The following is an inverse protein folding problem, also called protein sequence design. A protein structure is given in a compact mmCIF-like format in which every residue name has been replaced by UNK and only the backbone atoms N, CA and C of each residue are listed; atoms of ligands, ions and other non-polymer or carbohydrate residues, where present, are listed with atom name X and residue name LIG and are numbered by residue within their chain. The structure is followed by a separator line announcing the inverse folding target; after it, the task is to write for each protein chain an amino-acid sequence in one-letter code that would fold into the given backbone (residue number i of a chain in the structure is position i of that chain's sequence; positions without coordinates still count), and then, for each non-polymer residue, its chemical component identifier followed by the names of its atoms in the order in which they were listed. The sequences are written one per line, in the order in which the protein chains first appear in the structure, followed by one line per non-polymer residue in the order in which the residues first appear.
data_IF_918864904947
#
_entry.id   IF_918864904947
#
_cell.length_a   1.000
_cell.length_b   1.000
_cell.length_c   1.000
_cell.angle_alpha   90.00
_cell.angle_beta   90.00
_cell.angle_gamma   90.00
#
_symmetry.space_group_name_H-M   'P 1'
#
loop_
_entity.id
_entity.type
_entity.pdbx_description
1 polymer ?
#
# COMPACT_ATOMS: atom_id res chain seq x y z
N UNK A 1 -0.83 -14.73 19.86
CA UNK A 1 0.32 -14.46 19.65
C UNK A 1 1.66 -15.32 18.79
N UNK A 2 2.30 -15.02 17.55
CA UNK A 2 3.79 -15.91 17.33
C UNK A 2 4.82 -15.65 18.69
N UNK A 3 5.52 -16.87 19.23
CA UNK A 3 5.97 -16.60 20.37
C UNK A 3 7.79 -16.64 19.23
N UNK A 4 8.15 -15.22 19.67
CA UNK A 4 9.81 -15.02 19.25
C UNK A 4 10.79 -16.19 20.10
N UNK A 5 11.30 -16.81 19.23
CA UNK A 5 11.64 -18.21 18.85
C UNK A 5 13.34 -17.80 19.48
N UNK A 6 13.78 -18.46 20.69
CA UNK A 6 14.71 -18.29 21.53
C UNK A 6 16.11 -18.32 21.29
N UNK A 7 16.15 -19.42 20.26
CA UNK A 7 17.93 -20.07 19.57
C UNK A 7 18.04 -19.57 18.11
N UNK A 8 16.73 -19.98 17.64
CA UNK A 8 17.14 -19.77 15.74
C UNK A 8 15.79 -18.99 15.64
N UNK A 9 15.95 -18.28 14.40
CA UNK A 9 15.18 -17.33 13.90
C UNK A 9 15.17 -18.50 12.17
N UNK A 10 13.80 -19.00 11.87
CA UNK A 10 13.49 -19.49 10.79
C UNK A 10 13.19 -18.38 10.34
N UNK A 11 13.21 -18.89 8.43
CA UNK A 11 12.44 -18.42 7.75
C UNK A 11 11.24 -18.29 7.84
N UNK A 12 10.10 -19.18 7.93
CA UNK A 12 8.81 -19.22 8.56
C UNK A 12 8.58 -18.13 9.35
N UNK A 13 9.41 -17.81 10.48
CA UNK A 13 9.26 -17.02 11.36
C UNK A 13 9.29 -15.26 10.84
N UNK A 14 10.72 -15.53 9.83
CA UNK A 14 10.45 -13.82 9.31
C UNK A 14 9.75 -13.40 8.36
N UNK A 15 8.73 -14.31 7.41
CA UNK A 15 7.44 -13.91 6.85
C UNK A 15 6.51 -13.71 7.60
N UNK A 16 6.38 -14.82 8.34
CA UNK A 16 4.81 -14.54 9.61
C UNK A 16 5.24 -13.39 10.35
N UNK A 17 6.15 -12.90 10.48
CA UNK A 17 5.66 -11.65 11.36
C UNK A 17 5.29 -10.60 10.40
N UNK A 18 5.11 -10.64 9.36
CA UNK A 18 4.08 -9.35 8.69
C UNK A 18 2.69 -10.02 8.11
N UNK A 19 1.91 -9.01 8.44
CA UNK A 19 0.76 -9.57 7.55
C UNK A 19 0.84 -9.63 5.92
N UNK A 20 1.16 -8.65 5.37
CA UNK A 20 1.36 -8.45 4.27
C UNK A 20 2.90 -7.93 4.01
N UNK A 21 3.60 -8.12 2.16
CA UNK A 21 4.66 -7.68 2.08
C UNK A 21 4.14 -7.10 0.83
N UNK A 22 4.18 -5.62 0.38
CA UNK A 22 4.21 -5.04 -0.62
C UNK A 22 5.54 -4.70 -1.19
N UNK A 23 5.82 -5.47 -2.45
CA UNK A 23 7.01 -4.43 -3.20
C UNK A 23 7.12 -3.55 -4.71
N UNK A 24 6.94 -2.18 -4.07
CA UNK A 24 6.97 -1.30 -4.96
C UNK A 24 8.70 -1.44 -5.70
N UNK A 25 8.25 -1.87 -7.62
CA UNK A 25 9.38 -2.02 -8.45
C UNK A 25 9.74 -0.77 -8.64
N UNK A 26 11.38 -0.77 -8.38
CA UNK A 26 11.95 0.36 -8.62
C UNK A 26 11.72 1.17 -10.15
N UNK A 27 11.90 2.58 -10.24
CA UNK A 27 11.61 3.26 -11.16
C UNK A 27 12.36 3.16 -12.24
N UNK A 28 13.90 2.69 -12.08
CA UNK A 28 14.45 1.47 -13.08
C UNK A 28 13.80 0.71 -14.15
N UNK A 29 12.92 -0.35 -13.62
CA UNK A 29 12.46 -0.73 -14.02
C UNK A 29 10.61 -0.46 -15.03
N UNK A 30 10.80 -0.40 -15.58
CA UNK A 30 9.58 0.37 -16.16
C UNK A 30 9.40 2.01 -16.32
N UNK A 31 9.93 2.45 -15.86
CA UNK A 31 9.94 3.71 -15.61
C UNK A 31 11.40 4.83 -15.47
N UNK A 32 12.21 4.54 -16.33
CA UNK A 32 13.66 4.99 -16.52
C UNK A 32 13.61 6.24 -15.81
N UNK A 33 13.18 7.15 -17.05
CA UNK A 33 12.70 8.60 -17.05
C UNK A 33 12.32 9.38 -16.01
N UNK A 34 12.14 8.58 -14.55
CA UNK A 34 11.46 9.14 -13.35
C UNK A 34 13.02 8.81 -12.81
N UNK A 35 13.54 7.78 -12.84
CA UNK A 35 15.01 7.53 -11.81
C UNK A 35 16.37 8.24 -12.29
N UNK A 36 16.59 8.51 -11.14
CA UNK A 36 17.66 9.18 -11.09
C UNK A 36 18.69 9.02 -9.62
N UNK A 37 20.29 8.81 -10.74
CA UNK A 37 21.07 8.00 -9.85
C UNK A 37 22.78 9.09 -10.15
N UNK A 38 23.02 8.41 -9.61
CA UNK A 38 25.30 9.65 -9.14
C UNK A 38 24.45 10.81 -8.43
N UNK A 39 25.32 11.97 -8.61
CA UNK A 39 25.07 13.43 -7.77
C UNK A 39 23.78 14.13 -8.35
N UNK A 40 22.85 14.18 -8.35
CA UNK A 40 21.26 14.27 -8.28
C UNK A 40 20.52 15.61 -7.17
N UNK A 41 19.41 15.77 -7.32
CA UNK A 41 18.44 16.52 -7.04
C UNK A 41 17.25 15.68 -6.62
N UNK A 42 16.73 15.53 -5.37
CA UNK A 42 15.07 14.82 -4.97
C UNK A 42 14.16 15.77 -5.32
N UNK A 43 13.15 15.33 -4.81
CA UNK A 43 12.15 16.26 -5.87
C UNK A 43 11.73 17.15 -4.63
N UNK A 44 12.15 17.28 -3.46
CA UNK A 44 12.34 18.95 -2.42
C UNK A 44 13.46 19.52 -2.93
N UNK A 45 14.22 19.57 -4.22
CA UNK A 45 15.18 20.06 -4.70
C UNK A 45 16.64 20.08 -3.95
N UNK A 46 17.13 18.71 -2.95
CA UNK A 46 18.39 19.21 -2.31
C UNK A 46 18.94 18.00 -3.23
N UNK A 47 20.65 18.46 -2.93
CA UNK A 47 21.57 17.77 -3.18
C UNK A 47 21.68 16.10 -2.66
N UNK A 48 21.71 14.89 -3.33
CA UNK A 48 21.62 13.44 -2.50
C UNK A 48 22.22 13.17 -3.64
N UNK A 49 22.90 11.99 -3.30
CA UNK A 49 23.65 10.60 -4.16
C UNK A 49 23.12 9.62 -4.24
N UNK A 50 23.00 8.89 -5.57
CA UNK A 50 22.29 7.68 -5.10
C UNK A 50 23.20 6.79 -6.10
N UNK A 51 23.94 5.82 -5.58
CA UNK A 51 25.14 4.70 -6.18
C UNK A 51 24.60 4.08 -7.66
N UNK A 52 23.85 3.31 -7.02
CA UNK A 52 23.21 2.44 -8.03
C UNK A 52 22.90 3.00 -9.33
N UNK A 53 23.50 2.64 -10.50
CA UNK A 53 22.63 2.94 -12.06
C UNK A 53 21.90 1.97 -12.35
N UNK A 54 21.00 2.42 -13.51
CA UNK A 54 19.90 1.78 -13.35
C UNK A 54 19.44 0.43 -13.28
N UNK A 55 20.78 -0.52 -14.28
CA UNK A 55 20.81 -1.79 -14.38
C UNK A 55 20.78 -2.50 -12.82
N UNK A 56 22.21 -1.58 -12.28
CA UNK A 56 22.34 -2.33 -10.89
C UNK A 56 21.14 -1.94 -9.72
N UNK A 57 20.42 -1.26 -9.77
CA UNK A 57 18.93 -0.95 -9.70
C UNK A 57 17.79 -1.98 -9.60
N UNK A 58 17.62 -2.20 -10.81
CA UNK A 58 16.63 -3.14 -11.44
C UNK A 58 17.18 -4.55 -10.53
N UNK A 59 18.73 -5.52 -10.78
CA UNK A 59 18.81 -6.57 -9.86
C UNK A 59 19.02 -6.49 -8.55
N UNK A 60 19.16 -5.36 -8.16
CA UNK A 60 18.78 -5.59 -6.43
C UNK A 60 17.73 -5.24 -5.94
N UNK A 61 16.63 -4.96 -7.05
CA UNK A 61 15.03 -4.68 -6.95
C UNK A 61 14.31 -6.16 -6.57
N UNK A 62 14.66 -6.48 -7.66
CA UNK A 62 14.59 -8.31 -8.03
C UNK A 62 14.99 -9.31 -6.75
N UNK A 63 16.76 -9.02 -6.28
CA UNK A 63 17.09 -9.63 -4.84
C UNK A 63 16.14 -9.48 -3.88
N UNK A 64 16.00 -8.62 -4.02
CA UNK A 64 14.46 -7.85 -2.42
C UNK A 64 13.31 -8.97 -2.84
N UNK A 65 13.02 -8.21 -4.31
CA UNK A 65 11.46 -9.47 -3.95
C UNK A 65 11.46 -10.90 -4.09
N UNK A 66 12.68 -11.62 -4.24
CA UNK A 66 12.90 -12.89 -3.91
C UNK A 66 13.13 -13.32 -2.85
N UNK A 67 13.95 -12.51 -1.96
CA UNK A 67 13.63 -12.74 -0.65
C UNK A 67 12.39 -12.74 0.23
N UNK A 68 11.53 -11.82 0.24
CA UNK A 68 10.55 -12.27 0.19
C UNK A 68 8.99 -12.89 -0.50
N UNK A 69 9.43 -14.16 -1.83
CA UNK A 69 8.90 -14.70 -2.71
C UNK A 69 8.21 -15.99 -2.40
N UNK A 70 8.24 -16.20 -0.06
CA UNK A 70 7.57 -17.18 0.24
C UNK A 70 6.85 -16.79 1.06
N UNK A 71 6.59 -15.25 0.95
CA UNK A 71 5.36 -15.24 1.78
C UNK A 71 4.20 -15.03 1.50
N UNK A 72 2.85 -16.08 1.87
CA UNK A 72 1.80 -15.85 1.35
C UNK A 72 1.27 -14.68 0.37
N UNK A 73 1.14 -13.36 1.48
CA UNK A 73 0.54 -12.13 0.74
C UNK A 73 1.73 -11.37 0.73
N UNK A 74 2.39 -11.57 -0.93
CA UNK A 74 3.52 -11.01 -1.79
C UNK A 74 2.37 -10.09 -2.64
N UNK A 75 2.65 -8.83 -2.90
CA UNK A 75 1.95 -8.05 -3.46
C UNK A 75 3.06 -7.33 -4.59
N UNK A 76 3.29 -7.81 -5.62
CA UNK A 76 4.21 -6.65 -6.49
C UNK A 76 3.59 -5.85 -7.32
N UNK A 77 3.72 -4.51 -7.47
CA UNK A 77 3.30 -3.24 -7.76
C UNK A 77 4.13 -2.70 -8.73
N UNK A 78 4.52 -2.94 -9.59
CA UNK A 78 4.92 -2.39 -11.14
C UNK A 78 5.13 -1.12 -11.31
N UNK A 79 5.71 -0.33 -12.75
CA UNK A 79 5.50 0.61 -13.34
C UNK A 79 4.98 0.99 -14.26
N UNK A 80 3.38 0.52 -14.29
CA UNK A 80 2.77 0.20 -15.37
C UNK A 80 2.24 1.86 -15.83
N UNK A 81 1.32 1.90 -17.41
CA UNK A 81 1.51 2.80 -18.30
C UNK A 81 0.62 4.18 -17.33
N UNK A 82 -0.52 3.68 -16.84
CA UNK A 82 -1.09 4.81 -15.58
C UNK A 82 -0.48 5.60 -14.59
N UNK A 83 0.45 5.58 -14.83
CA UNK A 83 1.75 6.15 -13.96
C UNK A 83 1.72 6.04 -12.60
N UNK A 84 2.43 6.77 -11.70
CA UNK A 84 2.79 7.09 -10.27
C UNK A 84 1.27 6.85 -9.31
N UNK A 85 0.49 7.59 -9.83
CA UNK A 85 -0.90 7.35 -8.98
C UNK A 85 -1.37 6.31 -9.00
N UNK A 86 -1.57 5.46 -10.18
CA UNK A 86 -2.27 4.47 -10.20
C UNK A 86 -1.37 3.56 -9.55
N UNK A 87 -0.14 3.45 -9.29
CA UNK A 87 0.40 2.61 -8.53
C UNK A 87 0.50 2.91 -7.28
N UNK A 88 0.16 4.15 -6.34
CA UNK A 88 -0.18 4.31 -5.59
C UNK A 88 -1.74 3.58 -5.32
N UNK A 89 -2.46 4.01 -5.76
CA UNK A 89 -3.93 3.13 -5.81
C UNK A 89 -3.83 1.27 -5.36
N UNK A 90 -2.97 0.83 -6.61
CA UNK A 90 -3.29 -0.44 -6.63
C UNK A 90 -2.31 -0.53 -4.95
N UNK A 91 -1.29 0.28 -4.39
CA UNK A 91 -0.94 -0.01 -3.30
C UNK A 91 -1.99 0.02 -1.97
N UNK A 92 -2.68 1.03 -2.10
CA UNK A 92 -3.78 1.99 -1.29
C UNK A 92 -4.91 0.12 -1.03
N UNK A 93 -5.10 -0.05 -2.20
CA UNK A 93 -6.42 -1.12 -1.90
C UNK A 93 -6.03 -2.05 -1.85
N UNK A 94 -4.49 -3.00 -2.18
CA UNK A 94 -4.08 -3.90 -2.00
C UNK A 94 -4.10 -4.16 -0.07
N UNK A 95 -3.58 -3.18 0.76
CA UNK A 95 -3.31 -2.70 2.30
C UNK A 95 -4.46 -3.02 2.59
N UNK A 96 -5.43 -1.97 2.03
CA UNK A 96 -6.95 -2.42 2.21
C UNK A 96 -7.95 -3.51 2.23
N UNK A 97 -7.25 -4.07 2.01
CA UNK A 97 -8.17 -5.50 1.27
C UNK A 97 -7.67 -6.48 2.50
N UNK A 98 -5.91 -6.30 3.01
CA UNK A 98 -5.59 -6.96 4.35
C UNK A 98 -6.05 -6.39 5.22
N UNK A 99 -5.95 -5.17 5.30
CA UNK A 99 -6.88 -4.86 6.61
C UNK A 99 -8.40 -4.89 7.41
N UNK A 100 -8.93 -4.98 5.97
CA UNK A 100 -10.12 -5.24 6.25
C UNK A 100 -10.37 -6.70 6.72
N UNK A 101 -9.27 -7.49 6.12
CA UNK A 101 -10.09 -9.20 6.56
C UNK A 101 -8.85 -9.02 7.83
N UNK A 102 -8.43 -8.60 8.38
CA UNK A 102 -7.62 -9.05 9.44
C UNK A 102 -8.19 -8.39 10.59
N UNK A 103 -8.67 -7.14 10.60
CA UNK A 103 -9.83 -6.10 11.45
C UNK A 103 -10.97 -6.29 11.11
N UNK A 104 -11.81 -7.16 11.56
CA UNK A 104 -13.23 -6.74 11.01
C UNK A 104 -14.04 -5.73 11.41
N UNK A 105 -13.14 -5.50 12.66
CA UNK A 105 -14.18 -4.52 13.43
C UNK A 105 -14.21 -2.97 12.65
N UNK A 106 -13.03 -3.03 12.04
CA UNK A 106 -13.74 -1.56 11.33
C UNK A 106 -14.35 -1.47 9.99
N UNK A 107 -14.68 -3.15 9.56
CA UNK A 107 -15.43 -3.23 8.44
C UNK A 107 -17.05 -2.84 9.19
N UNK A 108 -17.32 -3.70 10.56
CA UNK A 108 -18.15 -2.98 11.33
C UNK A 108 -18.44 -1.46 11.62
N UNK A 109 -17.48 -0.90 11.93
CA UNK A 109 -17.79 0.54 11.90
C UNK A 109 -18.11 1.38 10.90
N UNK A 110 -17.38 1.41 9.53
CA UNK A 110 -17.43 1.74 7.97
C UNK A 110 -19.45 1.29 7.63
N UNK A 111 -19.52 -0.10 7.97
CA UNK A 111 -20.65 -0.33 7.80
C UNK A 111 -22.01 0.67 8.53
N UNK A 112 -21.73 0.37 9.68
CA UNK A 112 -22.38 1.19 10.72
C UNK A 112 -22.65 2.94 10.54
N UNK A 113 -21.62 2.94 9.85
CA UNK A 113 -21.27 5.07 9.37
C UNK A 113 -22.24 5.29 7.93
N UNK A 114 -22.37 4.04 7.11
CA UNK A 114 -23.07 4.36 6.23
C UNK A 114 -24.11 4.12 6.26
N UNK A 115 -24.72 3.60 7.53
CA UNK A 115 -26.24 3.54 7.63
C UNK A 115 -26.67 4.84 8.65
N UNK A 116 -25.66 5.13 9.40
CA UNK A 116 -26.16 6.41 9.78
C UNK A 116 -26.43 7.69 9.04
N UNK A 117 -25.48 7.68 8.01
CA UNK A 117 -25.31 8.43 7.00
C UNK A 117 -26.65 8.78 6.26
N UNK A 118 -27.13 7.13 5.82
CA UNK A 118 -28.61 7.83 4.76
C UNK A 118 -29.94 7.52 5.44
N UNK A 119 -29.51 6.76 7.39
CA UNK A 119 -30.79 7.43 8.15
C UNK A 119 -30.61 9.09 8.06
N UNK A 120 -29.70 9.68 8.52
CA UNK A 120 -29.73 11.14 8.64
C UNK A 120 -30.10 11.51 7.35
N UNK A 121 -29.56 11.28 6.03
CA UNK A 121 -30.24 11.81 4.91
C UNK A 121 -31.70 11.96 4.61
N UNK A 122 -32.40 10.57 4.74
CA UNK A 122 -33.68 10.47 5.17
C UNK A 122 -34.14 11.40 5.87
N UNK A 123 -33.85 11.68 6.88
CA UNK A 123 -34.53 12.52 8.30
C UNK A 123 -34.50 13.69 7.77
N UNK A 124 -33.20 14.62 6.82
CA UNK A 124 -33.00 15.73 6.68
C UNK A 124 -34.30 15.78 5.19
N UNK A 125 -34.18 14.86 4.69
CA UNK A 125 -35.63 15.26 3.29
C UNK A 125 -36.63 15.25 3.73
N UNK A 126 -37.05 14.18 5.12
CA UNK A 126 -38.50 14.63 5.61
C UNK A 126 -38.49 15.83 5.85
N UNK A 127 -37.57 16.27 6.90
CA UNK A 127 -37.77 17.48 7.67
C UNK A 127 -37.66 18.99 6.75
N UNK A 128 -37.42 19.06 5.43
CA UNK A 128 -37.60 19.67 4.56
C UNK A 128 -38.87 19.61 3.65
N UNK A 129 -39.50 18.70 3.52
CA UNK A 129 -40.94 18.01 3.38
C UNK A 129 -41.81 18.89 4.08
N UNK A 130 -41.73 18.61 5.04
CA UNK A 130 -42.34 18.90 6.64
C UNK A 130 -42.28 20.92 6.88
N UNK A 131 -41.65 21.16 6.65
CA UNK A 131 -41.30 22.67 6.45
C UNK A 131 -42.33 23.36 5.24
N UNK A 132 -41.97 22.33 3.99
CA UNK A 132 -42.70 23.16 2.48
C UNK A 132 -44.15 22.87 2.88
N UNK A 133 -44.54 22.38 3.75
CA UNK A 133 -46.26 21.86 4.13
C UNK A 133 -46.60 22.82 4.86
N UNK A 134 -45.60 24.13 5.87
CA UNK A 134 -46.33 24.78 6.91
C UNK A 134 -46.49 26.60 5.60
#
# INVERSE_FOLDING_TARGET
GFEKPRKHITEEYMLRRYNMIIHLVTAADGAPQFYKWGKTKDDSGRDVIRGETPEQAIVLDEKTRKAYSNHPRLVVIDNGPDGFQAKLRRCTEAILAVAMEIHPQHQFLGNKIQKLEQENAQLKSEIELLRSRK
#
